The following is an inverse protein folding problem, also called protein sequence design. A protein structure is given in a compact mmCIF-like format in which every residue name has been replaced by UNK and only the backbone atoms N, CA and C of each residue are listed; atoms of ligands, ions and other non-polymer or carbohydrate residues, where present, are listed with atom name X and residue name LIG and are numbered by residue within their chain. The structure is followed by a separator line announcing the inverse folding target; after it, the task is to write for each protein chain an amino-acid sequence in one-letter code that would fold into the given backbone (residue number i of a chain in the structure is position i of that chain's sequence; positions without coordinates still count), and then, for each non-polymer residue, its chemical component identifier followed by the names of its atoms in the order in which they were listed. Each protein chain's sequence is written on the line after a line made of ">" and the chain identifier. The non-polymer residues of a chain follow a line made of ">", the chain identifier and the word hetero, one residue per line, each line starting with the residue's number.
data_IF_052581734645
#
_entry.id   IF_052581734645
#
_cell.length_a   1.000
_cell.length_b   1.000
_cell.length_c   1.000
_cell.angle_alpha   90.00
_cell.angle_beta   90.00
_cell.angle_gamma   90.00
#
_symmetry.space_group_name_H-M   'P 1'
#
loop_
_entity.id
_entity.type
_entity.pdbx_description
1 polymer ?
#
# COMPACT_ATOMS: atom_id res chain seq x y z
N UNK A 1 -16.94 43.59 -49.93
CA UNK A 1 -16.24 43.09 -48.94
C UNK A 1 -16.69 42.21 -48.15
N UNK A 2 -16.03 41.03 -48.67
CA UNK A 2 -16.68 39.60 -47.84
C UNK A 2 -15.39 39.46 -47.24
N UNK A 3 -15.26 39.38 -45.71
CA UNK A 3 -14.36 38.61 -44.80
C UNK A 3 -14.78 37.37 -45.24
N UNK A 4 -13.59 36.43 -45.94
CA UNK A 4 -13.74 34.82 -45.66
C UNK A 4 -13.07 34.81 -44.21
N UNK A 5 -13.89 34.35 -42.93
CA UNK A 5 -13.54 33.54 -42.22
C UNK A 5 -13.12 32.50 -41.90
N UNK A 6 -11.45 32.16 -41.89
CA UNK A 6 -10.97 31.11 -42.30
C UNK A 6 -11.03 30.16 -41.38
N UNK A 7 -11.43 29.03 -41.85
CA UNK A 7 -12.29 27.84 -40.55
C UNK A 7 -10.81 27.45 -40.53
N UNK A 8 -10.48 27.17 -39.07
CA UNK A 8 -9.43 26.32 -38.75
C UNK A 8 -9.46 25.22 -39.13
N UNK A 9 -8.44 24.61 -39.55
CA UNK A 9 -8.47 23.33 -40.01
C UNK A 9 -8.13 22.59 -38.67
N UNK A 10 -8.44 21.31 -39.07
CA UNK A 10 -8.79 20.12 -37.76
C UNK A 10 -7.70 19.87 -37.06
N UNK A 11 -6.52 20.04 -37.63
CA UNK A 11 -4.97 19.90 -36.96
C UNK A 11 -5.09 20.68 -35.79
N UNK A 12 -5.71 22.08 -35.72
CA UNK A 12 -5.53 22.98 -34.77
C UNK A 12 -6.48 22.67 -33.65
N UNK A 13 -7.78 22.12 -33.91
CA UNK A 13 -8.90 21.80 -32.77
C UNK A 13 -7.67 20.84 -31.77
N UNK A 14 -7.14 19.53 -32.96
CA UNK A 14 -6.89 18.49 -32.05
C UNK A 14 -5.66 19.13 -31.29
N UNK A 15 -4.91 20.06 -31.56
CA UNK A 15 -3.07 19.99 -30.45
C UNK A 15 -4.39 21.23 -29.52
N UNK A 16 -5.75 22.16 -29.29
CA UNK A 16 -5.95 22.52 -28.67
C UNK A 16 -6.62 21.39 -27.42
N UNK A 17 -7.51 21.15 -27.76
CA UNK A 17 -8.06 19.78 -26.83
C UNK A 17 -6.71 18.75 -26.11
N UNK A 18 -5.95 18.36 -26.96
CA UNK A 18 -5.00 17.86 -26.16
C UNK A 18 -4.17 18.86 -25.40
N UNK A 19 -3.64 19.87 -25.41
CA UNK A 19 -3.40 21.05 -24.79
C UNK A 19 -4.44 21.27 -23.25
N UNK A 20 -5.94 21.58 -23.67
CA UNK A 20 -6.45 21.55 -22.52
C UNK A 20 -6.75 20.32 -21.40
N UNK A 21 -6.86 19.10 -22.29
CA UNK A 21 -6.31 17.61 -21.64
C UNK A 21 -5.16 17.63 -20.48
N UNK A 22 -4.21 18.12 -21.17
CA UNK A 22 -2.77 18.04 -20.36
C UNK A 22 -2.67 19.29 -18.83
N UNK A 23 -3.43 20.29 -19.47
CA UNK A 23 -3.33 21.36 -18.34
C UNK A 23 -4.36 20.54 -17.12
N UNK A 24 -5.45 19.97 -17.33
CA UNK A 24 -6.53 19.31 -16.37
C UNK A 24 -5.76 17.78 -15.52
N UNK A 25 -4.79 17.31 -16.40
CA UNK A 25 -4.06 16.40 -15.80
C UNK A 25 -3.40 16.66 -14.84
N UNK A 26 -2.76 17.51 -15.19
CA UNK A 26 -1.33 18.33 -14.52
C UNK A 26 -2.45 18.82 -13.09
N UNK A 27 -3.10 19.15 -12.90
CA UNK A 27 -3.97 19.42 -12.09
C UNK A 27 -4.29 18.40 -10.82
N UNK A 28 -4.81 17.65 -11.54
CA UNK A 28 -5.51 16.27 -10.30
C UNK A 28 -4.13 15.56 -9.96
N UNK A 29 -3.15 15.32 -10.67
CA UNK A 29 -1.98 14.89 -10.24
C UNK A 29 -1.66 15.13 -8.65
N UNK A 30 -1.51 16.27 -8.49
CA UNK A 30 -1.08 16.91 -6.90
C UNK A 30 -2.09 16.16 -5.81
N UNK A 31 -3.74 16.18 -6.33
CA UNK A 31 -4.71 16.04 -5.75
C UNK A 31 -4.78 14.75 -5.46
N UNK A 32 -4.40 13.57 -6.19
CA UNK A 32 -4.45 11.70 -6.38
C UNK A 32 -3.37 11.69 -5.47
N UNK A 33 -2.39 12.44 -5.66
CA UNK A 33 -1.18 12.09 -5.16
C UNK A 33 -1.12 12.19 -3.42
N UNK A 34 -1.56 13.42 -3.02
CA UNK A 34 -1.77 13.94 -1.85
C UNK A 34 -3.12 13.30 -0.95
N UNK A 35 -4.25 12.71 -1.84
CA UNK A 35 -4.74 11.02 -1.23
C UNK A 35 -4.45 9.83 -1.36
N UNK A 36 -3.72 9.58 -2.01
CA UNK A 36 -3.05 8.22 -2.08
C UNK A 36 -2.15 8.33 -0.62
N UNK A 37 -1.69 9.72 -0.29
CA UNK A 37 -0.43 9.67 0.80
C UNK A 37 -1.28 9.62 1.83
N UNK A 38 -2.49 10.31 2.17
CA UNK A 38 -3.61 10.33 3.04
C UNK A 38 -4.14 8.99 3.62
N UNK A 39 -4.35 8.27 2.48
CA UNK A 39 -4.96 6.80 3.20
C UNK A 39 -3.46 5.97 3.32
N UNK A 40 -2.58 6.30 2.92
CA UNK A 40 -1.32 5.59 3.38
C UNK A 40 -1.02 5.90 4.88
N UNK A 41 -0.98 7.11 4.93
CA UNK A 41 -0.77 7.40 6.70
C UNK A 41 -1.90 6.78 7.44
N UNK A 42 -3.47 6.84 6.89
CA UNK A 42 -4.30 6.20 7.38
C UNK A 42 -4.02 4.72 7.81
N UNK A 43 -3.90 3.91 7.06
CA UNK A 43 -3.55 2.57 6.58
C UNK A 43 -2.43 2.49 7.42
N UNK A 44 -1.05 2.68 7.69
CA UNK A 44 -0.23 2.82 8.63
C UNK A 44 -0.80 2.98 10.13
N UNK A 45 -1.20 4.33 10.08
CA UNK A 45 -1.64 4.32 11.59
C UNK A 45 -2.52 3.83 12.05
N UNK A 46 -3.23 2.92 11.49
CA UNK A 46 -4.26 1.79 12.14
C UNK A 46 -3.56 0.89 12.50
N UNK A 47 -2.61 0.70 11.67
CA UNK A 47 -1.58 -0.70 12.08
C UNK A 47 -1.20 -0.58 12.90
N UNK A 48 -0.16 0.88 13.05
CA UNK A 48 0.71 1.15 14.52
C UNK A 48 0.06 1.13 15.79
N UNK A 49 -1.64 1.73 15.59
CA UNK A 49 -2.31 1.54 16.51
C UNK A 49 -2.68 0.60 17.09
N UNK A 50 -3.11 -0.69 16.31
CA UNK A 50 -3.22 -1.79 16.94
C UNK A 50 -1.88 -2.60 17.11
N UNK A 51 -0.84 -2.71 16.90
CA UNK A 51 0.44 -2.65 17.69
C UNK A 51 0.39 -2.73 19.02
N UNK A 52 0.58 -0.80 18.85
CA UNK A 52 0.54 -0.60 20.47
C UNK A 52 -0.95 -0.94 21.41
N UNK A 53 -1.80 -1.57 20.84
CA UNK A 53 -2.99 -1.93 21.85
C UNK A 53 -2.46 -3.18 22.23
N UNK A 54 -1.86 -3.96 20.88
CA UNK A 54 -1.33 -5.41 21.11
C UNK A 54 -0.23 -5.56 22.12
N UNK A 55 0.34 -4.97 22.45
CA UNK A 55 1.69 -4.98 22.70
C UNK A 55 1.24 -4.61 24.43
N UNK A 56 0.33 -3.38 24.67
CA UNK A 56 0.05 -3.05 26.08
C UNK A 56 -0.85 -3.98 26.64
N UNK A 57 -1.78 -5.11 26.12
CA UNK A 57 -2.65 -6.01 26.61
C UNK A 57 -2.34 -7.19 26.40
N UNK A 58 -0.79 -7.90 25.99
CA UNK A 58 -0.49 -8.97 25.66
C UNK A 58 0.61 -8.96 25.54
N UNK A 59 1.73 -8.87 26.92
CA UNK A 59 3.31 -8.95 27.10
C UNK A 59 3.19 -10.52 27.02
N UNK A 60 3.00 -11.06 27.04
CA UNK A 60 3.50 -12.67 26.79
C UNK A 60 2.64 -13.05 25.50
N UNK A 61 4.03 -13.16 24.46
CA UNK A 61 3.74 -13.75 23.23
C UNK A 61 2.37 -14.17 22.70
N UNK A 62 1.87 -12.93 21.85
CA UNK A 62 0.76 -13.44 20.31
C UNK A 62 1.19 -14.15 19.46
N UNK A 63 0.52 -15.04 18.84
CA UNK A 63 0.71 -16.07 17.97
C UNK A 63 1.01 -15.29 16.68
N UNK A 64 1.43 -15.36 15.76
CA UNK A 64 2.25 -14.86 14.75
C UNK A 64 1.03 -14.82 13.79
N UNK A 65 0.16 -15.93 13.64
CA UNK A 65 -0.73 -16.30 12.92
C UNK A 65 -2.38 -15.35 12.99
N UNK A 66 -2.47 -14.86 14.62
CA UNK A 66 -3.41 -13.71 15.05
C UNK A 66 -2.66 -12.53 14.63
N UNK A 67 -1.40 -11.90 15.06
CA UNK A 67 -1.26 -10.52 14.62
C UNK A 67 -1.16 -10.48 12.89
N UNK A 68 -0.93 -11.61 12.32
CA UNK A 68 -0.85 -11.26 10.99
C UNK A 68 -2.17 -11.13 10.47
N UNK A 69 -3.49 -11.86 11.31
CA UNK A 69 -4.98 -11.83 10.99
C UNK A 69 -5.28 -10.68 11.23
N UNK A 70 -4.61 -9.85 12.21
CA UNK A 70 -4.97 -8.77 12.93
C UNK A 70 -4.69 -7.18 12.21
N UNK A 71 -3.40 -7.42 11.59
CA UNK A 71 -2.92 -6.67 10.58
C UNK A 71 -3.98 -6.47 9.39
N UNK A 72 -4.36 -7.30 9.10
CA UNK A 72 -5.29 -7.30 7.86
C UNK A 72 -6.18 -6.76 8.39
N UNK A 73 -7.08 -7.10 9.50
CA UNK A 73 -8.44 -7.34 9.65
C UNK A 73 -8.63 -5.83 10.23
N UNK A 74 -7.84 -4.87 11.16
CA UNK A 74 -8.10 -3.59 10.94
C UNK A 74 -7.80 -2.71 10.40
N UNK A 75 -6.63 -2.47 9.59
CA UNK A 75 -6.84 -1.41 8.51
C UNK A 75 -8.09 -1.86 7.09
N UNK A 76 -8.26 -3.27 6.93
CA UNK A 76 -9.13 -3.04 6.10
C UNK A 76 -10.76 -2.66 7.04
N UNK A 77 -11.17 -2.68 8.09
CA UNK A 77 -12.24 -2.24 8.52
C UNK A 77 -12.18 -0.43 9.05
N UNK A 78 -10.92 0.08 8.89
CA UNK A 78 -10.46 1.20 8.74
C UNK A 78 -11.02 1.88 7.58
N UNK A 79 -10.33 1.13 6.61
CA UNK A 79 -10.52 1.54 5.22
C UNK A 79 -11.98 1.83 4.83
N UNK A 80 -12.92 0.16 4.99
CA UNK A 80 -13.82 0.19 4.57
C UNK A 80 -14.59 1.57 5.56
N UNK A 81 -14.77 1.92 6.76
CA UNK A 81 -15.46 2.72 7.52
C UNK A 81 -14.85 4.49 7.00
N UNK A 82 -13.59 4.88 6.67
CA UNK A 82 -13.12 5.87 6.43
C UNK A 82 -13.56 6.42 4.57
N UNK A 83 -13.68 5.49 3.81
CA UNK A 83 -13.83 5.56 2.58
C UNK A 83 -15.34 5.60 2.33
N UNK A 84 -16.70 5.09 3.25
CA UNK A 84 -17.52 5.71 3.37
C UNK A 84 -18.35 6.67 4.39
N UNK A 85 -17.17 7.24 4.55
CA UNK A 85 -17.32 9.17 4.78
C UNK A 85 -16.95 9.95 3.94
N UNK A 86 -15.40 9.39 3.32
CA UNK A 86 -14.89 10.20 2.27
C UNK A 86 -14.52 9.50 1.06
N UNK A 87 -15.43 9.46 0.08
CA UNK A 87 -15.60 8.62 -0.59
C UNK A 87 -14.41 9.05 -2.02
N UNK A 88 -13.34 8.14 -1.83
CA UNK A 88 -11.89 8.85 -2.68
C UNK A 88 -11.82 7.29 -3.54
N UNK A 89 -11.40 7.30 -4.56
CA UNK A 89 -11.05 6.16 -5.96
C UNK A 89 -9.16 5.96 -5.39
N UNK A 90 -8.81 6.63 -4.45
CA UNK A 90 -7.34 6.51 -4.66
C UNK A 90 -7.19 5.12 -3.49
N UNK A 91 -8.34 5.31 -2.41
CA UNK A 91 -7.85 4.41 -1.42
C UNK A 91 -8.09 3.12 -1.71
N UNK A 92 -8.34 2.54 -3.03
CA UNK A 92 -8.07 0.89 -3.46
C UNK A 92 -7.34 0.86 -4.13
N UNK A 93 -6.38 1.95 -4.42
CA UNK A 93 -5.06 1.93 -4.97
C UNK A 93 -4.23 1.48 -3.98
N UNK A 94 -3.99 1.04 -2.98
CA UNK A 94 -3.13 1.53 -1.82
C UNK A 94 -1.96 0.22 -2.18
N UNK A 95 -2.67 -1.06 -2.74
CA UNK A 95 -2.43 -2.28 -2.78
C UNK A 95 -1.11 -1.75 -3.66
N UNK A 96 -1.05 -1.26 -4.58
CA UNK A 96 0.54 -0.60 -5.42
C UNK A 96 1.73 -0.35 -4.35
N UNK A 97 0.79 0.35 -3.45
CA UNK A 97 2.08 1.07 -2.49
C UNK A 97 2.57 -0.50 -1.67
N UNK A 98 1.58 -1.38 -1.14
CA UNK A 98 2.01 -2.44 -0.34
C UNK A 98 3.19 -2.94 -1.15
N UNK A 99 2.88 -3.19 -2.71
CA UNK A 99 3.68 -4.19 -3.63
C UNK A 99 4.92 -3.42 -3.41
N UNK A 100 5.47 -1.95 -3.70
CA UNK A 100 6.17 -1.67 -3.93
C UNK A 100 7.32 -1.32 -2.68
N UNK A 101 6.40 -1.56 -1.38
CA UNK A 101 6.97 -1.37 -0.13
C UNK A 101 7.47 -2.72 0.01
N UNK A 102 7.00 -3.56 -0.20
CA UNK A 102 7.09 -5.25 0.11
C UNK A 102 8.60 -5.53 -0.56
N UNK A 103 8.55 -5.41 -1.80
CA UNK A 103 9.26 -5.33 -3.00
C UNK A 103 11.00 -4.28 -2.40
N UNK A 104 10.84 -3.29 -1.91
CA UNK A 104 12.29 -2.47 -1.43
C UNK A 104 12.53 -3.20 -0.75
N UNK A 105 11.48 -3.97 0.49
CA UNK A 105 12.12 -4.78 1.74
C UNK A 105 12.33 -6.21 1.39
N UNK A 106 12.25 -6.89 0.48
CA UNK A 106 13.01 -7.82 0.07
C UNK A 106 13.88 -8.00 -0.76
N UNK A 107 14.35 -6.73 -1.43
CA UNK A 107 15.52 -6.39 -1.89
C UNK A 107 16.62 -5.60 -1.13
N UNK A 108 16.24 -5.04 0.14
CA UNK A 108 17.13 -5.18 1.13
C UNK A 108 17.14 -5.98 2.28
N UNK A 109 16.57 -7.26 2.01
CA UNK A 109 16.89 -8.37 2.92
C UNK A 109 17.63 -9.13 2.23
N UNK A 110 17.69 -8.90 0.94
CA UNK A 110 18.29 -10.03 -0.14
C UNK A 110 19.74 -9.71 0.20
N UNK A 111 20.12 -8.36 -0.41
CA UNK A 111 21.56 -7.52 -0.02
C UNK A 111 21.94 -7.83 1.19
N UNK A 112 21.37 -8.27 2.82
CA UNK A 112 22.19 -7.78 4.12
C UNK A 112 23.06 -9.44 4.07
N UNK A 113 23.92 -9.26 4.57
CA UNK A 113 25.24 -10.11 4.75
C UNK A 113 24.72 -11.08 5.94
N UNK A 114 24.83 -12.20 5.49
CA UNK A 114 24.13 -13.63 6.70
C UNK A 114 25.28 -13.64 7.43
N UNK A 115 25.01 -13.83 8.92
CA UNK A 115 26.24 -14.27 9.82
C UNK A 115 25.84 -15.82 10.18
N UNK A 116 26.59 -16.18 11.35
CA UNK A 116 27.06 -17.59 11.69
C UNK A 116 25.37 -18.16 12.45
N UNK A 117 24.92 -16.96 12.52
CA UNK A 117 23.15 -17.43 13.52
C UNK A 117 22.18 -16.97 12.99
N UNK A 118 22.15 -16.56 11.76
CA UNK A 118 21.30 -16.52 10.39
C UNK A 118 21.58 -17.91 9.46
N UNK A 119 20.71 -17.41 8.68
CA UNK A 119 20.04 -18.47 7.25
C UNK A 119 21.85 -18.67 6.70
N UNK A 120 22.59 -19.33 7.24
CA UNK A 120 24.02 -18.77 6.40
C UNK A 120 24.36 -19.94 4.84
N UNK A 121 23.55 -20.83 4.90
CA UNK A 121 23.65 -21.82 3.76
C UNK A 121 22.23 -21.53 3.40
N UNK A 122 20.99 -20.67 3.42
CA UNK A 122 20.20 -20.87 2.50
C UNK A 122 20.02 -19.96 1.23
N UNK A 123 19.06 -20.55 0.23
CA UNK A 123 19.00 -20.26 -0.87
C UNK A 123 18.10 -18.61 -0.73
N UNK A 124 18.31 -18.15 -1.81
CA UNK A 124 17.60 -16.52 -1.69
C UNK A 124 16.01 -17.09 -1.14
N UNK A 125 15.39 -17.56 -1.74
CA UNK A 125 14.18 -18.49 -2.07
C UNK A 125 13.58 -18.72 -0.16
N UNK A 126 13.95 -19.61 0.14
CA UNK A 126 14.81 -19.92 1.53
C UNK A 126 14.58 -18.60 2.32
N UNK A 127 15.69 -17.60 2.31
CA UNK A 127 16.10 -16.26 2.65
C UNK A 127 14.66 -15.63 3.10
N UNK A 128 14.18 -15.59 1.99
CA UNK A 128 12.72 -14.86 1.91
C UNK A 128 11.48 -15.30 2.29
N UNK A 129 11.47 -16.97 2.53
CA UNK A 129 10.16 -17.37 3.04
C UNK A 129 10.33 -17.49 4.53
N UNK A 130 11.87 -17.80 5.14
CA UNK A 130 11.93 -17.84 6.67
C UNK A 130 11.51 -16.33 7.08
N UNK A 131 12.27 -15.15 6.46
CA UNK A 131 12.12 -13.95 6.83
C UNK A 131 10.37 -13.79 6.99
N UNK A 132 9.66 -13.42 5.95
CA UNK A 132 8.03 -13.33 6.14
C UNK A 132 7.29 -14.20 5.64
N UNK A 133 7.06 -14.87 5.29
CA UNK A 133 6.11 -15.88 5.54
C UNK A 133 6.43 -17.09 6.48
N UNK A 134 7.30 -17.43 6.87
CA UNK A 134 7.42 -18.92 8.07
C UNK A 134 6.65 -18.27 9.16
N UNK A 135 5.79 -19.18 9.40
CA UNK A 135 4.97 -18.49 10.87
C UNK A 135 5.73 -19.44 12.50
N UNK A 136 6.29 -20.51 12.05
CA UNK A 136 7.07 -21.13 13.24
C UNK A 136 8.46 -20.93 13.29
N UNK A 137 9.36 -20.55 12.41
CA UNK A 137 11.03 -20.13 12.14
C UNK A 137 11.04 -18.98 11.73
N UNK A 138 12.42 -18.81 12.13
CA UNK A 138 12.88 -17.24 11.60
C UNK A 138 14.14 -17.29 11.03
N UNK A 139 14.53 -16.38 9.67
CA UNK A 139 16.10 -16.68 9.14
C UNK A 139 16.79 -15.82 10.13
N UNK A 140 16.44 -15.33 11.46
CA UNK A 140 17.56 -14.88 12.32
C UNK A 140 17.49 -12.97 11.57
N UNK A 141 17.40 -13.00 10.43
CA UNK A 141 17.74 -11.77 9.63
C UNK A 141 16.65 -10.80 10.76
N UNK A 142 17.37 -9.36 10.79
CA UNK A 142 16.52 -8.46 11.47
C UNK A 142 15.93 -8.31 12.84
N UNK A 143 16.73 -9.62 13.21
CA UNK A 143 16.66 -9.73 14.99
C UNK A 143 15.20 -11.15 15.06
N UNK A 144 15.00 -11.14 13.51
CA UNK A 144 13.81 -12.07 13.86
C UNK A 144 12.33 -10.96 13.67
N UNK A 145 12.45 -9.90 13.18
CA UNK A 145 11.70 -9.27 12.86
C UNK A 145 11.43 -8.81 11.41
N UNK A 146 11.67 -9.69 10.78
CA UNK A 146 10.99 -9.53 8.97
C UNK A 146 9.73 -9.44 9.08
N UNK A 147 8.94 -10.31 9.53
CA UNK A 147 7.17 -10.01 9.43
C UNK A 147 7.34 -8.83 10.01
N UNK A 148 7.79 -8.09 11.32
CA UNK A 148 7.12 -6.54 11.38
C UNK A 148 7.39 -5.65 10.33
N UNK A 149 8.73 -5.92 9.60
CA UNK A 149 9.15 -4.74 8.61
C UNK A 149 8.26 -5.08 7.30
N UNK A 150 8.01 -6.09 6.99
CA UNK A 150 7.70 -6.50 5.63
C UNK A 150 6.44 -6.88 5.35
N UNK A 151 6.41 -8.10 6.12
CA UNK A 151 4.71 -8.85 5.97
C UNK A 151 3.45 -8.20 6.50
N UNK A 152 3.40 -7.75 7.96
CA UNK A 152 2.33 -6.92 8.36
C UNK A 152 1.74 -5.52 8.19
N UNK A 153 2.81 -4.67 7.57
CA UNK A 153 2.36 -3.35 6.90
C UNK A 153 1.93 -3.46 5.56
N UNK A 154 2.52 -4.95 4.72
CA UNK A 154 2.24 -5.28 3.49
C UNK A 154 0.36 -5.28 3.51
N UNK A 155 0.89 -6.61 4.13
CA UNK A 155 -0.80 -7.06 4.78
C UNK A 155 -1.58 -5.98 4.91
N UNK A 156 -1.46 -5.28 5.71
CA UNK A 156 -2.22 -3.78 6.77
C UNK A 156 -2.40 -2.83 5.15
N UNK A 157 -1.97 -2.34 4.50
CA UNK A 157 -1.73 -2.02 3.23
C UNK A 157 -2.66 -2.47 1.98
N UNK A 158 -2.66 -3.61 1.67
CA UNK A 158 -3.41 -4.57 1.29
C UNK A 158 -4.94 -4.79 1.97
N UNK A 159 -5.12 -4.93 3.38
CA UNK A 159 -6.41 -4.99 4.06
C UNK A 159 -7.25 -3.61 3.88
N UNK A 160 -6.55 -2.42 4.29
CA UNK A 160 -6.86 -1.31 3.72
C UNK A 160 -7.77 -1.13 2.12
N UNK A 161 -6.76 -0.83 1.36
CA UNK A 161 -6.83 -1.11 -0.18
C UNK A 161 -8.46 -2.11 -0.22
N UNK A 162 -8.53 -3.47 0.17
CA UNK A 162 -9.53 -3.73 -0.55
C UNK A 162 -10.98 -3.44 0.98
N UNK A 163 -10.92 -2.83 2.35
CA UNK A 163 -11.84 -2.36 2.82
C UNK A 163 -12.17 -1.17 2.03
N UNK A 164 -11.13 0.05 1.68
CA UNK A 164 -11.90 0.84 1.19
C UNK A 164 -12.56 0.43 -0.46
N UNK A 165 -12.24 -0.37 -1.13
CA UNK A 165 -12.97 -0.72 -2.71
C UNK A 165 -14.30 -1.21 -1.82
N UNK A 166 -13.99 -2.08 -1.03
CA UNK A 166 -15.84 -2.36 -0.79
C UNK A 166 -16.68 -1.56 -0.31
N UNK A 167 -16.47 -0.38 0.20
CA UNK A 167 -17.20 0.93 0.44
C UNK A 167 -17.18 1.67 -1.07
N UNK A 168 -16.72 1.78 -1.69
CA UNK A 168 -17.06 2.37 -3.10
C UNK A 168 -18.09 1.79 -3.48
N UNK A 169 -18.31 0.20 -3.86
CA UNK A 169 -19.57 -0.76 -4.71
C UNK A 169 -20.67 -0.36 -3.57
N UNK A 170 -20.78 0.34 -2.94
CA UNK A 170 -22.05 0.50 -1.86
C UNK A 170 -23.15 1.64 -2.66
N UNK A 171 -21.96 2.26 -3.49
CA UNK A 171 -23.15 3.86 -4.39
C UNK A 171 -23.73 3.57 -5.74
N UNK A 172 -22.58 2.45 -6.16
CA UNK A 172 -23.22 2.01 -7.38
C UNK A 172 -24.47 0.89 -7.67
N UNK A 173 -24.74 0.86 -6.39
CA UNK A 173 -25.75 -0.05 -6.49
C UNK A 173 -27.09 0.52 -5.78
#
# INVERSE_FOLDING_TARGET
>A
MAEREALPTMEEEDEEVVAEIEEEKIVELPNQAFWVMVHTLIAAGSWIAMLVVVTLFHPLVVPVAVTTALSFTVPFVVGNIFNRFKQNDMGPQLWLVAFIWFMGIVLWVLDMPTGPNECYHCDASQKIFLTFASFTSDSGLIDGQGRLVGTWPTVALIGYAIGSKMALKSKDA
#
